data_IF_840803846573
#
_entry.id   IF_840803846573
#
_cell.length_a   1.000
_cell.length_b   1.000
_cell.length_c   1.000
_cell.angle_alpha   90.00
_cell.angle_beta   90.00
_cell.angle_gamma   90.00
#
_symmetry.space_group_name_H-M   'P 1'
#
loop_
_entity.id
_entity.type
_entity.pdbx_description
1 polymer ?
#
# COMPACT_ATOMS: atom_id res chain seq x y z
N UNK A 1 -27.28 -0.03 -0.02
CA UNK A 1 -26.22 -0.37 -0.35
C UNK A 1 -26.11 -1.02 1.07
N UNK A 2 -25.10 -2.01 0.57
CA UNK A 2 -24.31 -3.28 1.82
C UNK A 2 -23.12 -2.29 2.75
N UNK A 3 -23.36 -2.25 4.29
CA UNK A 3 -22.56 -1.75 4.59
C UNK A 3 -20.73 -2.06 4.64
N UNK A 4 -20.73 -3.25 3.40
CA UNK A 4 -19.98 -3.85 3.09
C UNK A 4 -18.84 -2.87 1.86
N UNK A 5 -20.20 -3.05 1.15
CA UNK A 5 -19.56 -2.12 0.12
C UNK A 5 -19.60 -0.80 0.19
N UNK A 6 -20.28 0.20 1.08
CA UNK A 6 -19.96 1.18 1.33
C UNK A 6 -18.53 1.41 2.49
N UNK A 7 -17.83 0.69 3.06
CA UNK A 7 -17.12 0.68 3.48
C UNK A 7 -15.76 0.77 2.54
N UNK A 8 -15.96 -0.27 1.55
CA UNK A 8 -14.74 -0.53 0.21
C UNK A 8 -15.06 0.62 -0.72
N UNK A 9 -16.05 1.77 -0.91
CA UNK A 9 -16.27 3.14 -1.77
C UNK A 9 -15.77 3.90 -1.13
N UNK A 10 -15.78 4.09 0.57
CA UNK A 10 -15.26 5.09 0.71
C UNK A 10 -13.83 4.73 0.92
N UNK A 11 -13.18 3.64 1.70
CA UNK A 11 -11.77 3.33 1.55
C UNK A 11 -11.19 3.74 -0.12
N UNK A 12 -11.75 3.35 -1.02
CA UNK A 12 -11.10 3.62 -2.32
C UNK A 12 -11.21 4.97 -2.76
N UNK A 13 -12.06 5.25 -2.18
CA UNK A 13 -12.65 6.99 -2.83
C UNK A 13 -11.40 7.95 -1.93
N UNK A 14 -11.29 7.58 -0.76
CA UNK A 14 -10.38 8.12 -0.04
C UNK A 14 -9.14 8.22 -0.48
N UNK A 15 -8.34 7.11 -0.54
CA UNK A 15 -6.89 6.71 -1.38
C UNK A 15 -6.68 7.83 -2.44
N UNK A 16 -8.04 7.29 -3.41
CA UNK A 16 -8.50 8.27 -5.05
C UNK A 16 -8.03 9.84 -4.24
N UNK A 17 -9.02 10.02 -3.75
CA UNK A 17 -8.80 11.72 -3.42
C UNK A 17 -7.68 12.11 -2.96
N UNK A 18 -6.80 11.38 -1.89
CA UNK A 18 -5.58 11.73 -1.41
C UNK A 18 -4.68 11.86 -2.35
N UNK A 19 -4.64 10.75 -3.11
CA UNK A 19 -3.87 10.66 -4.24
C UNK A 19 -3.55 11.82 -5.48
N UNK A 20 -5.31 12.53 -5.17
CA UNK A 20 -5.19 13.64 -6.55
C UNK A 20 -4.99 14.81 -5.60
N UNK A 21 -4.95 14.89 -4.00
CA UNK A 21 -4.64 16.31 -3.07
C UNK A 21 -2.90 16.34 -3.21
N UNK A 22 -2.35 15.13 -3.13
CA UNK A 22 -0.60 15.13 -3.41
C UNK A 22 -0.44 15.49 -4.30
N UNK A 23 -1.13 15.39 -5.31
CA UNK A 23 -0.52 15.75 -6.91
C UNK A 23 -0.60 17.24 -7.22
N UNK A 24 -1.24 18.02 -6.56
CA UNK A 24 -1.22 19.19 -6.51
C UNK A 24 -0.01 19.89 -6.41
N UNK A 25 0.65 18.84 -5.75
CA UNK A 25 2.36 20.05 -5.24
C UNK A 25 2.85 19.34 -6.35
N UNK A 26 2.80 18.41 -7.15
CA UNK A 26 4.39 17.57 -7.97
C UNK A 26 4.37 18.82 -9.18
N UNK A 27 5.58 19.46 -9.15
CA UNK A 27 5.39 20.56 -10.32
C UNK A 27 6.98 19.57 -11.18
N UNK A 28 7.65 19.00 -11.11
CA UNK A 28 8.76 18.03 -11.56
C UNK A 28 9.26 16.96 -11.47
N UNK A 29 9.50 16.00 -12.36
CA UNK A 29 9.31 14.50 -12.35
C UNK A 29 10.28 14.14 -11.52
N UNK A 30 11.27 14.96 -10.85
CA UNK A 30 11.54 14.47 -8.88
C UNK A 30 10.66 14.71 -7.97
N UNK A 31 9.69 15.15 -8.11
CA UNK A 31 8.53 15.65 -7.06
C UNK A 31 7.67 14.53 -6.89
N UNK A 32 7.43 14.34 -8.10
CA UNK A 32 6.68 12.97 -8.68
C UNK A 32 7.43 11.32 -8.14
N UNK A 33 8.59 11.50 -8.59
CA UNK A 33 9.20 9.97 -8.38
C UNK A 33 9.89 9.81 -6.99
N UNK A 34 9.96 10.94 -6.35
CA UNK A 34 10.92 10.86 -5.20
C UNK A 34 10.56 11.57 -4.04
N UNK A 35 9.38 12.43 -4.14
CA UNK A 35 8.64 13.66 -3.33
C UNK A 35 9.74 14.35 -3.22
N UNK A 36 10.22 14.94 -4.15
CA UNK A 36 11.44 15.74 -4.15
C UNK A 36 12.23 15.62 -3.19
N UNK A 37 12.77 14.31 -2.81
CA UNK A 37 13.63 13.65 -1.42
C UNK A 37 13.69 14.62 -0.22
N UNK A 38 12.21 15.18 -0.17
CA UNK A 38 11.92 15.73 1.33
C UNK A 38 10.91 14.09 2.04
N UNK A 39 10.95 13.04 2.05
CA UNK A 39 10.52 11.97 2.30
C UNK A 39 11.38 11.42 3.60
N UNK A 40 10.66 11.29 4.61
CA UNK A 40 11.64 11.23 5.88
C UNK A 40 11.53 9.35 5.58
N UNK A 41 12.42 9.14 6.60
CA UNK A 41 13.37 7.46 6.90
C UNK A 41 11.56 6.26 6.83
N UNK A 42 10.63 6.96 7.59
CA UNK A 42 9.24 6.06 7.79
C UNK A 42 8.26 5.77 6.73
N UNK A 43 8.63 7.04 5.97
CA UNK A 43 7.87 7.14 5.06
C UNK A 43 8.53 6.18 3.58
N UNK A 44 9.96 6.32 3.34
CA UNK A 44 10.17 5.71 2.51
C UNK A 44 10.07 4.15 2.97
N UNK A 45 10.55 3.82 4.23
CA UNK A 45 10.21 2.48 4.88
C UNK A 45 9.07 1.71 4.53
N UNK A 46 7.63 2.99 5.00
CA UNK A 46 6.33 2.32 4.85
C UNK A 46 6.33 2.20 3.35
N UNK A 47 6.71 2.57 2.28
CA UNK A 47 6.63 2.72 0.65
C UNK A 47 6.97 1.35 0.30
N UNK A 48 8.41 1.23 0.66
CA UNK A 48 9.09 -0.35 0.31
C UNK A 48 8.16 -1.62 1.42
N UNK A 49 7.89 -1.35 2.32
CA UNK A 49 6.71 -2.33 2.99
C UNK A 49 5.60 -2.73 2.08
N UNK A 50 5.11 -1.58 1.63
CA UNK A 50 3.76 -1.57 0.97
C UNK A 50 3.74 -2.20 -0.24
N UNK A 51 4.85 -1.94 -0.68
CA UNK A 51 5.29 -2.70 -2.42
C UNK A 51 5.47 -3.93 -2.45
N UNK A 52 5.72 -4.65 -1.11
CA UNK A 52 5.87 -6.18 -0.99
C UNK A 52 4.70 -6.65 -0.27
N UNK A 53 4.09 -5.70 0.59
CA UNK A 53 2.59 -6.37 1.27
C UNK A 53 1.81 -5.97 0.89
N UNK A 54 1.15 -6.52 -0.50
CA UNK A 54 0.01 -6.51 -1.27
C UNK A 54 -1.05 -8.15 -1.11
N UNK A 55 -1.95 -7.72 -1.78
CA UNK A 55 -2.99 -8.92 -1.88
C UNK A 55 -2.49 -9.94 -1.98
N UNK A 56 -1.50 -10.26 -3.48
CA UNK A 56 -0.78 -11.59 -3.14
C UNK A 56 0.29 -11.76 -2.41
N UNK A 57 0.80 -11.41 -1.60
CA UNK A 57 1.54 -11.06 -0.41
C UNK A 57 0.83 -12.01 0.89
N UNK A 58 -0.38 -11.29 1.22
CA UNK A 58 -1.12 -11.72 2.25
C UNK A 58 -2.27 -12.72 1.50
N UNK A 59 -2.65 -13.15 0.81
CA UNK A 59 -3.41 -14.13 0.96
C UNK A 59 -2.71 -15.25 0.58
N UNK A 60 -1.25 -15.13 -0.30
CA UNK A 60 -0.33 -16.32 -0.46
C UNK A 60 0.19 -16.76 0.66
N UNK A 61 0.91 -16.12 1.51
CA UNK A 61 1.25 -16.39 2.60
C UNK A 61 0.18 -17.14 3.84
N UNK A 62 -0.79 -16.50 3.65
CA UNK A 62 -1.56 -17.10 4.54
C UNK A 62 -2.30 -18.47 4.26
N UNK A 63 -2.08 -18.62 3.03
CA UNK A 63 -2.09 -20.01 2.12
C UNK A 63 -0.99 -20.69 2.31
N UNK A 64 0.05 -20.04 2.41
CA UNK A 64 1.10 -21.30 2.19
C UNK A 64 1.33 -21.87 4.08
N UNK A 65 0.88 -20.85 4.74
CA UNK A 65 0.81 -20.87 6.36
C UNK A 65 0.15 -22.29 6.50
N UNK A 66 -1.36 -22.03 5.58
CA UNK A 66 -2.57 -23.13 6.03
C UNK A 66 -1.92 -24.20 5.80
N UNK A 67 -1.68 -23.93 4.90
CA UNK A 67 -0.92 -25.26 4.30
C UNK A 67 0.23 -26.21 5.06
N UNK A 68 1.15 -25.64 4.54
CA UNK A 68 2.84 -25.84 5.04
C UNK A 68 3.52 -25.38 6.71
N UNK A 69 2.53 -24.76 7.20
CA UNK A 69 2.60 -24.47 8.54
C UNK A 69 3.35 -22.87 8.31
N UNK A 70 4.09 -22.63 9.92
CA UNK A 70 4.52 -21.58 10.32
C UNK A 70 5.81 -20.90 9.19
N UNK A 71 6.30 -22.06 9.07
CA UNK A 71 8.22 -21.61 8.27
C UNK A 71 7.73 -20.81 6.99
N UNK A 72 6.39 -20.64 6.55
CA UNK A 72 6.24 -19.55 5.24
C UNK A 72 6.13 -18.54 5.68
N UNK A 73 5.73 -17.71 7.31
CA UNK A 73 5.86 -16.55 7.59
C UNK A 73 7.46 -15.71 7.34
N UNK A 74 8.89 -16.04 6.82
CA UNK A 74 9.96 -15.87 7.24
C UNK A 74 9.95 -14.91 5.36
N UNK A 75 9.84 -16.24 4.35
CA UNK A 75 10.24 -15.63 2.87
C UNK A 75 9.00 -15.45 2.01
N UNK A 76 7.94 -15.35 2.76
CA UNK A 76 6.48 -14.67 2.19
C UNK A 76 6.69 -13.31 1.34
#
# INVERSE_FOLDING_TARGET
>A
MSITALVIILYLGFFAAFGVYLNRGNKTASDWAIGGGSLGVFMLAAGIAGTRIGGAGTYGVAGDVINEGLGHLWYG
#
